data_IF_059664772908
#
_entry.id   IF_059664772908
#
_cell.length_a   1.000
_cell.length_b   1.000
_cell.length_c   1.000
_cell.angle_alpha   90.00
_cell.angle_beta   90.00
_cell.angle_gamma   90.00
#
_symmetry.space_group_name_H-M   'P 1'
#
loop_
_entity.id
_entity.type
_entity.pdbx_description
1 polymer ?
#
# COMPACT_ATOMS: atom_id res chain seq x y z
N UNK A 1 -41.05 -15.82 -3.60
CA UNK A 1 -41.04 -15.03 -5.37
C UNK A 1 -39.93 -14.78 -6.32
N UNK A 2 -39.49 -14.84 -7.25
CA UNK A 2 -38.71 -14.48 -7.73
C UNK A 2 -38.41 -13.32 -8.39
N UNK A 3 -38.18 -12.65 -7.61
CA UNK A 3 -37.92 -11.22 -7.98
C UNK A 3 -36.78 -10.83 -8.72
N UNK A 4 -36.16 -11.45 -9.60
CA UNK A 4 -35.42 -11.24 -10.46
C UNK A 4 -35.51 -12.07 -11.89
N UNK A 5 -35.69 -11.34 -12.99
CA UNK A 5 -35.88 -11.88 -14.65
C UNK A 5 -34.47 -12.67 -14.76
N UNK A 6 -35.08 -13.89 -15.81
CA UNK A 6 -34.19 -14.73 -16.24
C UNK A 6 -32.72 -14.34 -16.47
N UNK A 7 -32.73 -13.19 -17.48
CA UNK A 7 -31.25 -11.89 -17.50
C UNK A 7 -30.92 -11.94 -16.65
N UNK A 8 -31.38 -10.83 -15.45
CA UNK A 8 -30.71 -10.91 -14.35
C UNK A 8 -30.01 -11.64 -13.31
N UNK A 9 -30.76 -12.96 -13.30
CA UNK A 9 -30.28 -14.50 -12.70
C UNK A 9 -29.13 -14.77 -13.11
N UNK A 10 -28.99 -14.40 -14.90
CA UNK A 10 -27.79 -14.70 -15.53
C UNK A 10 -26.67 -13.95 -15.31
N UNK A 11 -27.01 -12.58 -15.09
CA UNK A 11 -26.32 -11.64 -14.62
C UNK A 11 -25.23 -11.69 -13.19
N UNK A 12 -26.28 -12.03 -12.37
CA UNK A 12 -25.71 -12.35 -10.80
C UNK A 12 -24.73 -13.39 -11.18
N UNK A 13 -25.04 -14.50 -11.45
CA UNK A 13 -23.98 -16.01 -11.73
C UNK A 13 -23.02 -14.86 -12.62
N UNK A 14 -22.91 -14.62 -12.94
CA UNK A 14 -21.73 -14.18 -13.81
C UNK A 14 -20.97 -13.41 -12.70
N UNK A 15 -21.54 -12.26 -12.44
CA UNK A 15 -20.80 -11.58 -11.53
C UNK A 15 -20.54 -12.21 -9.91
N UNK A 16 -21.17 -13.33 -9.79
CA UNK A 16 -20.70 -13.95 -8.39
C UNK A 16 -19.45 -14.86 -8.57
N UNK A 17 -19.30 -15.25 -10.00
CA UNK A 17 -18.11 -16.31 -10.60
C UNK A 17 -16.91 -15.20 -10.54
N UNK A 18 -17.22 -14.36 -11.50
CA UNK A 18 -16.16 -13.20 -10.84
C UNK A 18 -15.43 -12.71 -10.00
N UNK A 19 -16.63 -12.51 -9.03
CA UNK A 19 -16.01 -12.06 -7.98
C UNK A 19 -15.53 -13.43 -6.64
N UNK A 20 -15.85 -14.11 -7.12
CA UNK A 20 -15.22 -15.41 -6.56
C UNK A 20 -13.62 -15.68 -7.30
N UNK A 21 -13.52 -15.86 -8.27
CA UNK A 21 -12.09 -15.47 -8.96
C UNK A 21 -11.10 -14.58 -8.56
N UNK A 22 -11.82 -13.48 -8.45
CA UNK A 22 -11.53 -12.38 -7.58
C UNK A 22 -10.78 -12.62 -6.13
N UNK A 23 -11.74 -12.94 -5.82
CA UNK A 23 -11.24 -14.12 -3.97
C UNK A 23 -10.45 -14.52 -4.23
N UNK A 24 -10.26 -15.60 -4.85
CA UNK A 24 -9.15 -16.42 -5.40
C UNK A 24 -7.66 -15.79 -5.40
N UNK A 25 -7.63 -14.45 -6.48
CA UNK A 25 -6.52 -13.86 -6.74
C UNK A 25 -5.99 -13.01 -5.52
N UNK A 26 -7.26 -12.45 -4.92
CA UNK A 26 -6.63 -11.93 -3.76
C UNK A 26 -5.65 -12.83 -2.29
N UNK A 27 -6.38 -14.19 -2.89
CA UNK A 27 -5.39 -15.28 -1.67
C UNK A 27 -4.13 -15.41 -1.72
N UNK A 28 -3.97 -15.83 -3.24
CA UNK A 28 -2.79 -16.04 -3.94
C UNK A 28 -1.81 -14.85 -3.78
N UNK A 29 -2.53 -13.71 -4.08
CA UNK A 29 -1.13 -12.62 -3.64
C UNK A 29 -1.07 -12.08 -2.25
N UNK A 30 -1.39 -13.08 -1.18
CA UNK A 30 -1.42 -12.89 -0.03
C UNK A 30 -2.19 -11.69 0.81
N UNK A 31 -3.62 -10.70 -0.06
CA UNK A 31 -3.82 -10.09 0.64
C UNK A 31 -4.20 -9.95 2.21
N UNK A 32 -4.17 -8.85 2.65
CA UNK A 32 -4.61 -8.87 3.91
C UNK A 32 -6.06 -9.85 4.09
N UNK A 33 -5.98 -10.08 5.81
CA UNK A 33 -7.27 -11.36 6.04
C UNK A 33 -8.46 -10.60 5.92
N UNK A 34 -8.25 -9.04 6.33
CA UNK A 34 -9.51 -8.04 6.11
C UNK A 34 -9.74 -7.83 5.29
N UNK A 35 -8.80 -7.88 3.67
CA UNK A 35 -9.33 -7.38 2.39
C UNK A 35 -10.27 -8.59 1.75
N UNK A 36 -9.89 -9.46 2.04
CA UNK A 36 -10.06 -10.84 1.89
C UNK A 36 -11.64 -11.45 2.58
N UNK A 37 -11.54 -10.84 3.56
CA UNK A 37 -12.89 -11.00 4.57
C UNK A 37 -14.14 -10.29 4.05
N UNK A 38 -13.66 -8.78 3.56
CA UNK A 38 -14.43 -8.05 3.54
C UNK A 38 -14.92 -8.67 1.82
N UNK A 39 -13.88 -8.81 0.92
CA UNK A 39 -14.10 -9.60 -0.46
C UNK A 39 -15.59 -10.70 -0.27
N UNK A 40 -15.50 -12.06 0.54
CA UNK A 40 -16.39 -12.36 1.01
C UNK A 40 -17.83 -12.19 1.36
N UNK A 41 -17.30 -11.04 2.10
CA UNK A 41 -19.11 -10.48 2.82
C UNK A 41 -19.65 -9.95 1.92
N UNK A 42 -18.88 -9.25 0.56
CA UNK A 42 -19.57 -8.64 -0.37
C UNK A 42 -19.75 -9.63 -1.29
N UNK A 43 -19.32 -10.58 -1.50
CA UNK A 43 -20.42 -11.59 -2.21
C UNK A 43 -21.65 -12.44 -1.94
N UNK A 44 -21.67 -12.58 -0.54
CA UNK A 44 -22.50 -12.80 0.56
C UNK A 44 -23.70 -12.01 0.44
N UNK A 45 -23.65 -11.16 0.46
CA UNK A 45 -24.56 -9.70 0.15
C UNK A 45 -25.48 -9.68 -0.52
N UNK A 46 -24.84 -10.38 -2.51
CA UNK A 46 -25.32 -10.75 -3.51
C UNK A 46 -26.86 -11.53 -2.81
N UNK A 47 -27.12 -12.34 -1.78
CA UNK A 47 -27.82 -13.05 -1.40
C UNK A 47 -28.88 -12.37 -0.54
N UNK A 48 -28.15 -11.59 0.40
CA UNK A 48 -28.88 -10.42 1.59
C UNK A 48 -30.05 -9.69 1.07
N UNK A 49 -30.77 -9.17 1.88
CA UNK A 49 -31.72 -7.76 2.09
C UNK A 49 -30.81 -7.17 1.73
N UNK A 50 -31.68 -5.41 1.15
CA UNK A 50 -31.22 -4.58 1.05
C UNK A 50 -30.39 -3.76 2.47
N UNK A 51 -29.04 -3.35 2.38
CA UNK A 51 -28.31 -2.66 3.92
C UNK A 51 -28.23 -1.35 3.56
N UNK A 52 -29.37 -0.87 4.81
CA UNK A 52 -29.09 0.63 4.60
C UNK A 52 -27.52 1.11 5.76
N UNK A 53 -26.81 1.69 5.54
CA UNK A 53 -26.03 2.31 7.06
C UNK A 53 -26.28 3.41 6.76
N UNK A 54 -26.77 4.07 8.26
CA UNK A 54 -27.15 5.23 8.96
C UNK A 54 -25.66 5.65 9.54
N UNK A 55 -25.29 6.66 9.25
CA UNK A 55 -23.97 7.52 9.59
C UNK A 55 -23.56 8.48 9.93
N UNK A 56 -22.93 9.12 10.52
CA UNK A 56 -22.71 10.55 10.72
C UNK A 56 -22.38 11.32 12.56
N UNK A 57 -21.99 12.49 12.81
CA UNK A 57 -21.25 12.35 13.84
C UNK A 57 -22.35 12.74 15.01
N UNK A 58 -22.04 12.02 16.46
CA UNK A 58 -22.40 12.30 17.51
C UNK A 58 -23.57 13.68 17.59
N UNK A 59 -24.88 13.22 18.21
CA UNK A 59 -25.81 14.40 18.01
C UNK A 59 -26.09 14.93 17.09
N UNK A 60 -25.65 14.48 15.48
CA UNK A 60 -26.53 14.64 14.53
C UNK A 60 -27.77 13.94 13.86
N UNK A 61 -28.39 13.42 14.93
CA UNK A 61 -29.57 13.34 14.83
C UNK A 61 -30.14 11.80 14.44
N UNK A 62 -28.92 10.79 14.39
CA UNK A 62 -29.33 9.38 13.82
C UNK A 62 -30.63 8.86 14.21
N UNK A 63 -30.51 8.78 15.71
CA UNK A 63 -31.65 7.71 16.53
C UNK A 63 -32.90 8.01 16.20
N UNK A 64 -33.16 9.49 16.01
CA UNK A 64 -34.39 10.17 15.73
C UNK A 64 -34.57 10.42 14.27
N UNK A 65 -33.76 10.29 13.22
CA UNK A 65 -34.20 10.07 12.09
C UNK A 65 -34.47 8.69 12.01
N UNK A 66 -34.13 7.45 12.30
CA UNK A 66 -34.24 6.08 12.52
C UNK A 66 -35.53 6.01 12.81
N UNK A 67 -35.68 6.75 13.89
CA UNK A 67 -37.24 6.81 14.71
C UNK A 67 -37.99 7.38 13.44
N UNK A 68 -38.04 8.22 13.09
CA UNK A 68 -39.27 9.08 12.24
C UNK A 68 -39.20 8.71 10.77
N UNK A 69 -38.19 7.98 10.39
CA UNK A 69 -38.03 7.00 9.28
C UNK A 69 -39.56 5.59 9.51
N UNK A 70 -39.04 5.31 10.46
CA UNK A 70 -40.08 3.72 11.44
C UNK A 70 -41.27 4.19 11.73
N UNK A 71 -41.30 5.43 12.12
CA UNK A 71 -42.52 6.20 12.30
C UNK A 71 -42.77 5.66 13.76
N UNK A 72 -42.05 5.34 14.30
CA UNK A 72 -41.88 5.30 15.69
C UNK A 72 -40.85 5.43 16.54
N UNK A 73 -40.89 6.09 17.92
CA UNK A 73 -39.73 5.68 18.83
C UNK A 73 -39.35 4.58 19.62
N UNK A 74 -38.07 4.00 18.87
CA UNK A 74 -38.15 3.10 19.03
C UNK A 74 -36.50 2.71 19.76
N UNK A 75 -35.75 3.97 18.92
CA UNK A 75 -34.49 3.57 19.60
C UNK A 75 -34.25 4.93 20.63
N UNK A 76 -33.71 4.91 21.94
CA UNK A 76 -33.02 5.88 22.80
C UNK A 76 -32.95 6.96 21.93
N UNK A 77 -33.19 8.19 22.19
CA UNK A 77 -32.18 10.05 22.23
C UNK A 77 -31.95 9.88 23.43
N UNK A 78 -30.65 10.69 23.01
CA UNK A 78 -30.08 11.59 24.41
C UNK A 78 -29.33 12.37 23.67
N UNK A 79 -28.61 13.19 24.98
CA UNK A 79 -27.63 14.42 24.63
C UNK A 79 -26.61 13.43 25.05
N UNK A 80 -26.73 12.47 26.05
CA UNK A 80 -25.24 11.37 26.27
C UNK A 80 -25.15 10.48 25.20
N UNK A 81 -24.03 9.65 25.20
CA UNK A 81 -24.01 8.44 24.23
C UNK A 81 -25.19 7.87 24.40
N UNK A 82 -25.78 7.77 23.93
CA UNK A 82 -27.52 6.46 24.26
C UNK A 82 -26.57 5.20 23.52
N UNK A 83 -25.80 5.04 22.36
CA UNK A 83 -25.31 4.08 21.66
C UNK A 83 -24.46 3.84 22.11
N UNK A 84 -23.81 3.09 22.51
CA UNK A 84 -22.76 2.06 23.08
C UNK A 84 -22.36 0.86 21.67
N UNK A 85 -23.30 0.38 20.97
CA UNK A 85 -23.32 -0.73 20.44
C UNK A 85 -23.66 -0.57 18.76
N UNK A 86 -23.22 -1.06 18.08
CA UNK A 86 -24.14 -0.89 16.68
C UNK A 86 -25.67 -2.15 16.60
N UNK A 87 -26.30 -1.56 16.17
CA UNK A 87 -27.92 -2.12 16.27
C UNK A 87 -28.17 -2.06 14.47
N UNK A 88 -28.60 -3.50 14.49
CA UNK A 88 -28.78 -4.59 13.47
C UNK A 88 -30.60 -4.06 13.57
N UNK A 89 -31.22 -3.22 13.03
CA UNK A 89 -32.70 -3.43 12.77
C UNK A 89 -33.09 -4.72 11.39
N UNK A 90 -34.16 -5.43 12.16
CA UNK A 90 -34.25 -6.10 10.82
C UNK A 90 -35.94 -6.55 11.23
N UNK A 91 -36.50 -7.11 9.76
CA UNK A 91 -37.91 -7.64 10.48
C UNK A 91 -38.01 -9.04 11.16
N UNK A 92 -39.16 -8.63 12.10
CA UNK A 92 -39.62 -10.03 13.03
C UNK A 92 -41.00 -10.09 13.47
N UNK A 93 -41.41 -10.96 13.54
CA UNK A 93 -43.25 -11.19 14.25
C UNK A 93 -43.31 -10.13 15.60
N UNK A 94 -42.41 -10.30 15.77
CA UNK A 94 -42.17 -9.84 17.73
C UNK A 94 -40.59 -9.11 18.06
N UNK A 95 -41.13 -8.02 18.60
CA UNK A 95 -40.04 -7.80 19.18
C UNK A 95 -38.74 -7.93 19.94
N UNK A 96 -37.62 -8.42 19.72
CA UNK A 96 -36.54 -8.83 20.16
C UNK A 96 -35.63 -8.99 19.68
N UNK A 97 -34.66 -9.02 21.03
CA UNK A 97 -32.73 -8.74 20.39
C UNK A 97 -32.00 -9.55 21.04
N UNK A 98 -31.31 -9.75 20.18
CA UNK A 98 -30.39 -10.75 20.20
C UNK A 98 -28.65 -10.30 20.02
N UNK A 99 -27.79 -11.05 20.84
CA UNK A 99 -26.66 -10.25 20.63
C UNK A 99 -25.85 -11.33 19.95
N UNK A 100 -25.25 -11.10 18.86
CA UNK A 100 -24.62 -11.40 17.92
C UNK A 100 -23.09 -11.80 17.96
N UNK A 101 -22.60 -10.54 18.48
CA UNK A 101 -21.01 -9.90 18.86
C UNK A 101 -20.96 -9.44 19.68
N UNK A 102 -19.54 -9.18 20.23
CA UNK A 102 -19.24 -8.03 21.81
C UNK A 102 -19.72 -7.03 21.44
N UNK A 103 -20.08 -6.35 19.94
CA UNK A 103 -20.81 -5.10 19.75
C UNK A 103 -21.89 -4.87 19.01
N UNK A 104 -22.61 -6.08 18.32
CA UNK A 104 -23.36 -6.31 17.76
C UNK A 104 -24.85 -6.31 18.19
N UNK A 105 -25.88 -6.12 18.22
CA UNK A 105 -27.35 -6.16 18.45
C UNK A 105 -28.43 -6.31 17.59
N UNK A 106 -28.66 -7.44 17.03
CA UNK A 106 -30.03 -7.37 15.81
C UNK A 106 -31.04 -7.33 16.71
N UNK A 107 -32.12 -6.58 16.51
CA UNK A 107 -33.17 -6.13 16.91
C UNK A 107 -33.92 -6.27 15.77
N UNK A 108 -34.64 -7.16 16.13
CA UNK A 108 -36.34 -7.68 15.53
C UNK A 108 -37.35 -6.69 16.06
N UNK A 109 -38.09 -6.28 14.77
CA UNK A 109 -39.02 -5.50 15.02
C UNK A 109 -40.33 -5.76 13.44
N UNK A 110 -41.76 -5.79 13.92
CA UNK A 110 -42.88 -5.77 13.42
C UNK A 110 -43.47 -5.31 12.39
N UNK A 111 -42.19 -4.14 11.62
CA UNK A 111 -42.33 -3.08 10.46
C UNK A 111 -41.90 -3.35 9.11
N UNK A 112 -43.20 -3.20 8.74
CA UNK A 112 -43.29 -4.05 7.09
C UNK A 112 -41.62 -3.08 6.55
N UNK A 113 -41.02 -2.00 6.55
CA UNK A 113 -40.27 -1.87 5.85
C UNK A 113 -39.12 -2.55 6.13
N UNK A 114 -38.97 -3.29 7.03
CA UNK A 114 -37.56 -3.90 7.46
C UNK A 114 -37.66 -5.66 6.62
N UNK A 115 -39.11 -5.56 6.01
CA UNK A 115 -39.05 -6.76 5.35
C UNK A 115 -38.69 -6.92 4.10
N UNK A 116 -38.44 -5.77 3.97
CA UNK A 116 -37.40 -5.56 2.15
C UNK A 116 -36.02 -4.71 2.85
N UNK A 117 -35.75 -4.24 3.82
CA UNK A 117 -34.12 -3.88 4.16
C UNK A 117 -34.02 -3.92 5.75
N UNK A 118 -32.68 -4.37 5.49
CA UNK A 118 -31.88 -3.98 6.97
C UNK A 118 -31.42 -2.51 7.33
N UNK A 119 -31.20 -2.22 8.66
CA UNK A 119 -31.14 -0.75 8.70
C UNK A 119 -30.19 -1.06 9.81
N UNK A 120 -28.99 -0.35 9.69
CA UNK A 120 -27.99 -0.41 10.86
C UNK A 120 -27.93 1.09 11.33
N UNK A 121 -27.82 1.06 12.51
CA UNK A 121 -27.81 2.13 13.34
C UNK A 121 -26.35 2.26 14.32
N UNK A 122 -25.57 3.27 13.89
CA UNK A 122 -24.31 3.44 14.10
C UNK A 122 -24.30 4.15 15.64
N UNK A 123 -23.13 3.99 16.67
CA UNK A 123 -22.53 4.72 17.46
C UNK A 123 -22.09 6.26 16.68
N UNK A 124 -22.72 7.50 17.78
CA UNK A 124 -21.76 8.58 16.93
C UNK A 124 -20.14 8.93 16.97
N UNK A 125 -19.67 9.35 15.72
CA UNK A 125 -18.09 9.49 15.50
C UNK A 125 -17.40 9.92 16.59
N UNK A 126 -17.76 10.49 17.32
CA UNK A 126 -16.97 11.12 18.68
C UNK A 126 -16.88 9.49 19.77
N UNK A 127 -17.37 8.59 19.76
CA UNK A 127 -17.44 7.23 20.34
C UNK A 127 -16.21 6.65 19.85
N UNK A 128 -15.40 7.07 19.99
CA UNK A 128 -14.11 6.15 20.17
C UNK A 128 -13.31 5.68 19.35
N UNK A 129 -12.00 5.82 18.52
CA UNK A 129 -11.81 5.91 17.29
C UNK A 129 -11.62 4.15 16.90
N UNK A 130 -11.79 3.15 17.53
CA UNK A 130 -12.31 1.92 17.02
C UNK A 130 -13.40 1.44 16.48
N UNK A 131 -14.27 2.47 17.09
CA UNK A 131 -15.54 2.09 16.62
C UNK A 131 -16.08 2.93 15.08
N UNK A 132 -15.26 3.70 14.93
CA UNK A 132 -15.74 4.13 13.72
C UNK A 132 -14.19 3.57 12.40
N UNK A 133 -13.14 2.37 13.12
CA UNK A 133 -12.90 1.43 12.12
C UNK A 133 -13.75 0.24 11.87
N UNK A 134 -14.06 -0.03 13.11
CA UNK A 134 -15.45 -1.53 12.98
C UNK A 134 -16.43 -0.97 11.57
N UNK A 135 -16.99 0.61 11.97
CA UNK A 135 -18.00 1.29 10.51
C UNK A 135 -17.61 0.66 9.26
N UNK A 136 -16.17 1.49 9.01
CA UNK A 136 -15.62 1.12 7.98
C UNK A 136 -14.85 0.47 7.39
N UNK A 137 -14.73 -0.45 8.42
CA UNK A 137 -14.15 -1.52 7.72
C UNK A 137 -15.32 -2.80 7.67
N UNK A 138 -16.18 -2.91 8.34
CA UNK A 138 -17.13 -3.81 8.33
C UNK A 138 -18.55 -3.99 7.57
N UNK A 139 -18.74 -2.17 7.91
CA UNK A 139 -20.29 -2.02 7.38
C UNK A 139 -20.18 -1.02 6.36
N UNK A 140 -18.97 -0.58 5.76
CA UNK A 140 -18.98 0.25 4.92
C UNK A 140 -19.40 -0.30 3.36
N UNK A 141 -18.52 -1.75 3.39
CA UNK A 141 -18.06 -2.46 2.29
C UNK A 141 -19.23 -3.23 2.41
N UNK A 142 -20.39 -3.16 2.85
CA UNK A 142 -21.49 -3.89 2.79
C UNK A 142 -22.75 -3.11 2.59
N UNK A 143 -22.31 -1.91 3.02
CA UNK A 143 -23.35 -0.78 2.65
C UNK A 143 -24.00 -1.35 0.96
N UNK A 144 -25.32 -1.57 0.93
CA UNK A 144 -26.25 -0.75 -0.66
C UNK A 144 -26.46 0.76 -0.55
N UNK A 145 -26.42 1.52 0.30
CA UNK A 145 -26.92 2.20 0.46
C UNK A 145 -26.02 3.03 1.76
N UNK A 146 -24.88 4.37 1.73
CA UNK A 146 -24.94 5.22 2.40
C UNK A 146 -25.92 6.32 3.13
N UNK A 147 -26.50 6.22 4.13
CA UNK A 147 -26.93 7.88 4.22
C UNK A 147 -26.33 8.55 5.75
N UNK A 148 -25.51 9.67 5.23
CA UNK A 148 -24.48 10.37 6.24
C UNK A 148 -25.41 11.55 6.37
N UNK A 149 -25.30 11.38 7.95
CA UNK A 149 -26.39 11.95 8.53
C UNK A 149 -25.84 13.33 9.14
N UNK A 150 -25.74 14.94 8.87
CA UNK A 150 -24.99 16.10 9.47
C UNK A 150 -26.20 16.72 9.99
N UNK A 151 -25.61 17.57 11.02
CA UNK A 151 -26.60 18.37 11.65
C UNK A 151 -26.52 19.66 11.21
N UNK A 152 -27.85 20.59 11.04
CA UNK A 152 -27.60 21.92 10.89
C UNK A 152 -27.23 23.19 11.74
N UNK A 153 -26.71 22.47 12.73
CA UNK A 153 -26.25 23.56 13.71
C UNK A 153 -24.82 23.23 13.64
N UNK A 154 -23.94 21.88 12.85
CA UNK A 154 -22.73 21.92 12.57
C UNK A 154 -22.37 21.17 11.42
N UNK A 155 -22.75 21.92 10.19
CA UNK A 155 -22.66 21.25 9.16
C UNK A 155 -21.06 20.73 8.65
N UNK A 156 -20.87 19.30 8.15
CA UNK A 156 -19.52 19.03 7.54
C UNK A 156 -18.41 19.22 8.55
N UNK A 157 -18.50 18.84 9.58
CA UNK A 157 -17.20 19.12 10.28
C UNK A 157 -15.59 18.48 10.08
N UNK A 158 -14.92 18.64 10.62
CA UNK A 158 -13.51 18.05 10.30
C UNK A 158 -13.63 16.58 10.34
N UNK A 159 -14.32 15.38 11.22
CA UNK A 159 -14.63 14.31 11.84
C UNK A 159 -15.15 13.58 10.81
N UNK A 160 -16.52 14.80 10.20
CA UNK A 160 -17.42 14.03 8.95
C UNK A 160 -16.75 13.84 8.04
N UNK A 161 -15.64 15.21 7.98
CA UNK A 161 -15.08 15.17 6.19
C UNK A 161 -13.93 13.98 6.22
N UNK A 162 -13.51 13.57 7.25
CA UNK A 162 -12.23 12.79 7.12
C UNK A 162 -13.29 11.03 6.99
N UNK A 163 -14.20 11.12 7.89
CA UNK A 163 -15.16 9.81 7.66
C UNK A 163 -15.72 9.21 5.98
N UNK A 164 -16.18 10.57 5.43
CA UNK A 164 -16.50 10.57 3.87
C UNK A 164 -15.72 10.37 3.09
N UNK A 165 -14.40 11.00 2.86
CA UNK A 165 -13.06 10.00 2.47
C UNK A 165 -12.87 8.82 2.66
N UNK A 166 -12.88 8.36 3.48
CA UNK A 166 -12.95 6.95 3.85
C UNK A 166 -14.33 5.79 3.31
N UNK A 167 -15.07 6.15 3.52
CA UNK A 167 -16.16 5.57 2.62
C UNK A 167 -16.30 5.83 0.54
N UNK A 168 -15.52 7.06 0.49
CA UNK A 168 -15.46 7.27 -1.00
C UNK A 168 -14.65 6.18 -1.46
N UNK A 169 -13.77 5.71 -0.67
CA UNK A 169 -12.69 4.81 -0.86
C UNK A 169 -13.17 3.52 -1.45
N UNK A 170 -14.65 3.03 -0.68
CA UNK A 170 -15.38 1.83 -0.98
C UNK A 170 -15.82 2.06 -2.36
N UNK A 171 -16.28 3.27 -3.04
CA UNK A 171 -17.27 3.17 -4.19
C UNK A 171 -18.55 3.42 -3.71
N UNK A 172 -18.91 3.41 -2.53
CA UNK A 172 -20.55 3.34 -2.09
C UNK A 172 -21.13 4.55 -2.43
N UNK A 173 -22.53 4.06 -2.82
CA UNK A 173 -23.55 5.47 -3.24
C UNK A 173 -23.68 5.73 -1.70
N UNK A 174 -24.12 7.45 -1.93
CA UNK A 174 -23.49 8.27 -0.88
C UNK A 174 -24.87 9.38 -0.39
N UNK A 175 -25.79 9.10 0.43
CA UNK A 175 -26.86 10.36 0.43
C UNK A 175 -26.56 10.78 1.63
N UNK A 176 -26.55 12.30 1.66
CA UNK A 176 -26.52 13.27 2.76
C UNK A 176 -27.71 13.78 2.98
N UNK A 177 -27.82 13.75 4.49
CA UNK A 177 -29.09 14.47 5.19
C UNK A 177 -28.57 15.50 6.00
N UNK A 178 -29.32 16.44 5.84
CA UNK A 178 -29.26 17.03 6.79
C UNK A 178 -30.35 17.48 7.40
N UNK A 179 -30.30 17.09 8.86
CA UNK A 179 -30.87 17.07 9.91
C UNK A 179 -31.07 18.31 10.78
N UNK A 180 -32.24 18.12 11.55
CA UNK A 180 -32.48 19.75 12.14
C UNK A 180 -32.71 20.69 11.18
N UNK A 181 -33.44 21.34 10.21
CA UNK A 181 -33.85 21.95 9.39
C UNK A 181 -34.46 23.00 10.14
N UNK A 182 -35.18 22.35 11.16
CA UNK A 182 -36.24 23.48 11.96
C UNK A 182 -35.37 24.24 13.31
N UNK A 183 -34.20 23.97 12.71
CA UNK A 183 -33.52 25.42 13.70
C UNK A 183 -33.06 26.50 12.52
N UNK A 184 -33.47 26.32 11.08
CA UNK A 184 -32.85 27.74 10.63
C UNK A 184 -34.64 28.80 10.50
N UNK A 185 -34.08 30.01 10.22
CA UNK A 185 -35.04 31.31 10.76
C UNK A 185 -35.64 31.47 9.39
N UNK A 186 -35.23 31.38 8.24
CA UNK A 186 -35.60 31.10 6.82
C UNK A 186 -34.96 30.30 5.79
N UNK A 187 -35.67 30.53 4.38
CA UNK A 187 -35.03 29.32 3.40
C UNK A 187 -33.97 29.91 2.87
N UNK A 188 -33.31 30.99 2.86
CA UNK A 188 -32.06 31.48 2.48
C UNK A 188 -30.85 30.64 3.44
N UNK A 189 -31.36 31.11 4.70
CA UNK A 189 -30.05 30.77 5.67
C UNK A 189 -30.09 28.62 4.87
N UNK A 190 -30.85 28.00 4.83
CA UNK A 190 -31.13 26.65 4.60
C UNK A 190 -30.31 26.86 3.20
N UNK A 191 -30.60 27.55 2.55
CA UNK A 191 -29.86 27.36 1.25
C UNK A 191 -28.75 27.29 0.97
N UNK A 192 -28.13 29.06 2.12
CA UNK A 192 -26.67 28.66 1.79
C UNK A 192 -26.02 27.11 2.40
N UNK A 193 -26.40 26.36 3.62
CA UNK A 193 -26.22 25.49 3.97
C UNK A 193 -26.09 24.19 3.09
N UNK A 194 -26.81 24.49 2.11
CA UNK A 194 -26.70 23.17 1.49
C UNK A 194 -26.25 23.35 0.35
N UNK A 195 -25.99 24.80 -0.27
CA UNK A 195 -24.77 24.98 -1.55
C UNK A 195 -23.85 24.56 -0.88
N UNK A 196 -23.24 25.15 0.74
CA UNK A 196 -21.89 25.09 1.74
C UNK A 196 -21.75 23.56 0.71
N UNK A 197 -22.89 22.49 1.64
CA UNK A 197 -22.45 21.08 1.66
C UNK A 197 -22.35 20.70 0.29
N UNK A 198 -22.95 21.02 -0.65
CA UNK A 198 -22.78 20.34 -2.04
C UNK A 198 -21.52 20.65 -2.63
N UNK A 199 -20.83 22.06 -2.51
CA UNK A 199 -19.19 22.31 -2.93
C UNK A 199 -18.06 21.29 -2.05
N UNK A 200 -18.75 21.67 -0.69
CA UNK A 200 -17.88 20.39 -0.27
C UNK A 200 -17.51 19.07 -0.43
N UNK A 201 -19.14 18.75 -0.42
CA UNK A 201 -19.02 17.01 -0.95
C UNK A 201 -18.27 17.06 -2.57
N UNK A 202 -18.62 17.59 -3.23
CA UNK A 202 -18.26 17.52 -4.08
C UNK A 202 -16.73 17.78 -4.64
N UNK A 203 -16.38 18.75 -3.67
CA UNK A 203 -14.30 18.73 -3.44
C UNK A 203 -14.19 17.05 -2.93
N UNK A 204 -14.97 16.79 -1.84
CA UNK A 204 -14.25 15.53 -1.31
C UNK A 204 -14.57 14.22 -2.17
N UNK A 205 -15.67 13.85 -2.61
CA UNK A 205 -16.02 12.81 -3.10
C UNK A 205 -16.01 12.80 -4.73
N UNK A 206 -15.90 14.05 -5.52
CA UNK A 206 -15.33 13.89 -6.98
C UNK A 206 -17.13 13.93 -7.74
N UNK A 207 -17.75 13.69 -7.03
CA UNK A 207 -19.80 13.53 -7.32
C UNK A 207 -20.20 14.37 -6.42
N UNK A 208 -21.56 14.74 -7.00
CA UNK A 208 -22.27 15.42 -6.30
C UNK A 208 -23.01 14.51 -5.80
N UNK A 209 -23.56 14.53 -4.20
CA UNK A 209 -24.35 13.77 -3.90
C UNK A 209 -25.90 14.28 -3.51
N UNK A 210 -26.76 13.69 -3.95
CA UNK A 210 -28.28 14.17 -3.63
C UNK A 210 -27.88 14.27 -2.17
N UNK A 211 -28.61 15.85 -1.63
CA UNK A 211 -28.64 16.09 -0.34
C UNK A 211 -30.22 16.66 -0.10
N UNK A 212 -30.59 16.02 0.91
CA UNK A 212 -32.06 16.01 1.75
C UNK A 212 -32.25 17.11 3.31
N UNK A 213 -32.42 18.21 2.94
CA UNK A 213 -32.48 18.70 4.27
C UNK A 213 -33.93 18.46 4.86
N UNK A 214 -34.01 17.55 6.13
CA UNK A 214 -35.11 17.12 7.26
C UNK A 214 -34.67 17.79 8.46
N UNK A 215 -36.27 17.65 9.02
CA UNK A 215 -36.47 17.35 10.27
C UNK A 215 -37.07 16.33 10.87
N UNK A 216 -36.15 15.40 11.30
CA UNK A 216 -36.40 14.21 11.79
C UNK A 216 -37.40 14.23 13.54
N UNK A 217 -37.08 15.14 13.84
CA UNK A 217 -38.02 15.35 15.29
C UNK A 217 -39.38 15.76 14.69
N UNK A 218 -39.95 16.49 14.11
CA UNK A 218 -41.05 17.51 13.29
C UNK A 218 -41.62 15.73 12.49
N UNK A 219 -40.77 15.45 11.20
CA UNK A 219 -41.74 14.25 11.01
C UNK A 219 -42.05 13.16 12.20
N UNK A 220 -40.88 13.08 12.77
CA UNK A 220 -41.79 11.68 14.02
C UNK A 220 -42.96 12.56 14.61
N UNK A 221 -43.44 13.76 15.06
CA UNK A 221 -44.40 14.25 15.79
C UNK A 221 -45.39 14.13 14.65
N UNK A 222 -45.15 14.42 13.22
CA UNK A 222 -46.23 14.53 12.06
C UNK A 222 -47.05 13.24 12.12
N UNK A 223 -46.37 11.73 12.03
CA UNK A 223 -46.43 10.49 12.32
C UNK A 223 -47.16 10.33 13.28
N UNK A 224 -47.21 10.66 14.75
CA UNK A 224 -47.51 10.33 16.01
C UNK A 224 -48.53 11.74 16.10
N UNK A 225 -49.91 11.96 15.38
CA UNK A 225 -50.60 12.61 15.57
C UNK A 225 -50.62 14.26 14.97
N UNK A 226 -49.45 14.80 14.69
CA UNK A 226 -49.42 16.12 14.07
C UNK A 226 -49.36 16.72 12.81
N UNK A 227 -50.43 15.54 11.97
CA UNK A 227 -49.84 15.60 10.23
C UNK A 227 -49.68 16.49 9.70
N UNK A 228 -50.03 18.28 10.08
CA UNK A 228 -49.37 19.55 9.78
C UNK A 228 -48.30 19.88 9.54
N UNK A 229 -47.17 19.46 11.09
CA UNK A 229 -46.25 19.17 10.56
C UNK A 229 -45.16 18.26 9.27
N UNK A 230 -45.96 17.71 8.67
CA UNK A 230 -45.30 17.03 7.47
C UNK A 230 -44.54 17.59 6.28
N UNK A 231 -45.15 18.54 5.87
CA UNK A 231 -44.70 19.38 5.05
C UNK A 231 -43.40 20.04 5.46
N UNK A 232 -43.81 20.69 6.58
CA UNK A 232 -42.31 21.53 7.17
C UNK A 232 -41.31 20.48 7.93
N UNK A 233 -41.77 19.39 8.10
CA UNK A 233 -40.45 18.35 8.18
C UNK A 233 -39.06 18.05 6.88
N UNK A 234 -40.20 18.09 5.80
CA UNK A 234 -39.36 17.92 4.41
C UNK A 234 -38.91 16.55 4.21
N UNK A 235 -39.69 15.87 4.99
CA UNK A 235 -38.99 14.25 5.34
C UNK A 235 -39.89 13.63 3.83
N UNK A 236 -40.83 13.92 3.26
CA UNK A 236 -41.69 13.10 2.07
C UNK A 236 -40.94 12.84 0.95
N UNK A 237 -40.05 13.95 0.75
CA UNK A 237 -39.24 14.05 -0.59
C UNK A 237 -37.89 12.62 -0.45
N UNK A 238 -37.33 12.53 1.01
CA UNK A 238 -36.29 11.57 1.19
C UNK A 238 -37.12 10.42 1.15
N UNK A 239 -38.12 10.18 2.43
CA UNK A 239 -39.61 8.92 1.61
C UNK A 239 -39.37 8.23 0.69
N UNK A 240 -39.89 9.16 -0.51
CA UNK A 240 -40.16 9.32 -1.85
C UNK A 240 -38.57 8.31 -2.74
N UNK A 241 -38.04 9.13 -2.23
CA UNK A 241 -36.16 8.58 -2.92
C UNK A 241 -35.73 7.62 -2.16
N UNK A 242 -36.18 7.25 -0.87
CA UNK A 242 -35.72 5.58 -0.29
C UNK A 242 -36.77 4.84 -0.86
N UNK A 243 -37.98 5.07 -1.22
CA UNK A 243 -39.03 4.05 -1.81
C UNK A 243 -38.21 3.94 -3.22
N UNK A 244 -38.14 5.12 -3.69
CA UNK A 244 -37.67 4.51 -5.29
C UNK A 244 -36.44 3.69 -5.56
N UNK A 245 -35.55 4.23 -4.49
CA UNK A 245 -33.96 3.35 -4.67
C UNK A 245 -34.72 2.04 -3.85
N UNK A 246 -35.56 1.62 -3.43
CA UNK A 246 -36.05 0.15 -2.73
C UNK A 246 -36.76 -0.38 -4.02
N UNK A 247 -37.00 0.29 -5.28
CA UNK A 247 -37.61 -0.33 -6.51
C UNK A 247 -37.30 -1.49 -6.65
N UNK A 248 -37.36 -2.59 -7.26
CA UNK A 248 -36.51 -3.62 -7.74
C UNK A 248 -35.95 -3.50 -8.58
N UNK A 249 -35.18 -2.46 -9.46
CA UNK A 249 -34.88 -2.15 -10.83
C UNK A 249 -33.64 -1.34 -10.16
N UNK A 250 -33.70 -0.19 -9.11
CA UNK A 250 -33.08 0.12 -8.25
C UNK A 250 -32.03 -0.78 -7.80
N UNK A 251 -32.79 -1.45 -6.52
CA UNK A 251 -32.19 -2.38 -5.79
C UNK A 251 -31.30 -3.33 -6.32
N UNK A 252 -31.52 -4.04 -7.52
CA UNK A 252 -31.08 -4.73 -8.48
C UNK A 252 -29.71 -4.23 -8.45
N UNK A 253 -30.03 -3.47 -9.44
CA UNK A 253 -28.87 -2.51 -10.16
C UNK A 253 -27.68 -1.75 -8.59
N UNK A 254 -28.39 -1.31 -7.61
CA UNK A 254 -27.11 -0.96 -6.74
C UNK A 254 -26.67 -2.46 -6.03
N UNK A 255 -27.05 -3.59 -5.64
CA UNK A 255 -26.83 -4.97 -5.12
C UNK A 255 -25.64 -5.40 -6.32
N UNK A 256 -25.98 -5.36 -7.23
CA UNK A 256 -24.51 -5.86 -8.56
C UNK A 256 -23.55 -4.65 -8.53
N UNK A 257 -23.87 -3.58 -8.50
CA UNK A 257 -22.56 -2.54 -8.29
C UNK A 257 -21.92 -2.59 -7.12
N UNK A 258 -22.71 -3.03 -6.07
CA UNK A 258 -21.34 -2.59 -4.85
C UNK A 258 -20.41 -3.46 -4.47
N UNK A 259 -20.83 -4.52 -4.65
CA UNK A 259 -19.63 -6.01 -4.40
C UNK A 259 -18.81 -5.48 -6.09
N UNK A 260 -19.05 -5.10 -6.55
CA UNK A 260 -18.00 -4.85 -7.98
C UNK A 260 -16.70 -3.28 -7.29
N UNK A 261 -18.05 -2.52 -6.83
CA UNK A 261 -17.24 -1.50 -5.95
C UNK A 261 -16.12 -1.90 -5.28
N UNK A 262 -16.36 -2.81 -4.40
CA UNK A 262 -15.37 -3.52 -3.54
C UNK A 262 -14.63 -3.90 -4.04
N UNK A 263 -14.52 -4.74 -5.11
CA UNK A 263 -13.89 -5.06 -6.02
C UNK A 263 -12.78 -4.42 -6.82
N UNK A 264 -12.88 -3.50 -7.42
CA UNK A 264 -12.08 -2.24 -7.76
C UNK A 264 -10.91 -1.79 -6.74
N UNK A 265 -12.28 -1.53 -6.19
CA UNK A 265 -11.32 -1.12 -4.83
C UNK A 265 -9.84 -2.03 -4.09
N UNK A 266 -10.43 -2.58 -3.92
CA UNK A 266 -9.36 -3.55 -3.63
C UNK A 266 -8.53 -4.22 -5.06
N UNK A 267 -8.78 -4.18 -5.73
CA UNK A 267 -7.87 -4.41 -7.36
C UNK A 267 -6.55 -3.04 -7.41
N UNK A 268 -7.40 -2.31 -7.26
CA UNK A 268 -6.58 -0.22 -7.09
C UNK A 268 -5.69 -0.54 -6.33
N UNK A 269 -6.16 -1.00 -4.91
CA UNK A 269 -4.69 -0.87 -3.95
C UNK A 269 -3.63 -1.76 -4.13
N UNK A 270 -3.97 -3.00 -4.75
CA UNK A 270 -2.72 -3.89 -4.60
C UNK A 270 -2.03 -3.91 -5.58
N UNK A 271 -2.75 -3.24 -6.55
CA UNK A 271 -2.67 -2.62 -8.51
C UNK A 271 -0.95 -1.38 -7.89
N UNK A 272 -1.51 -0.56 -7.03
CA UNK A 272 -0.79 0.42 -6.87
C UNK A 272 0.19 0.04 -5.47
N UNK A 273 0.14 -1.10 -5.07
CA UNK A 273 1.15 -1.43 -4.32
C UNK A 273 2.32 -2.23 -5.20
N UNK A 274 1.62 -3.22 -5.93
CA UNK A 274 2.73 -3.77 -6.86
C UNK A 274 3.58 -3.19 -7.91
N UNK A 275 2.90 -2.10 -8.17
CA UNK A 275 3.80 -1.09 -9.38
C UNK A 275 4.56 -0.40 -8.60
N UNK A 276 4.52 0.09 -7.12
CA UNK A 276 5.37 0.52 -6.27
C UNK A 276 6.90 -0.73 -5.88
N UNK A 277 6.30 -1.62 -5.97
CA UNK A 277 7.59 -3.08 -5.48
C UNK A 277 8.29 -2.75 -7.05
N UNK A 278 7.50 -2.76 -8.23
CA UNK A 278 7.87 -3.15 -9.44
C UNK A 278 8.77 -2.02 -9.55
N UNK A 279 8.68 -0.94 -9.37
CA UNK A 279 9.41 0.39 -9.73
C UNK A 279 10.97 0.16 -8.82
N UNK A 280 10.50 -0.29 -8.01
CA UNK A 280 11.77 -0.33 -6.66
C UNK A 280 12.63 -1.73 -7.52
N UNK A 281 12.21 -2.29 -7.77
CA UNK A 281 12.85 -3.80 -8.47
C UNK A 281 13.63 -3.22 -9.83
N UNK A 282 13.21 -2.77 -10.77
CA UNK A 282 13.54 -1.96 -11.61
C UNK A 282 14.80 -1.05 -11.15
N UNK A 283 14.53 -0.30 -10.38
CA UNK A 283 15.56 0.94 -9.77
C UNK A 283 16.89 -0.20 -9.43
N UNK A 284 16.37 -1.24 -8.24
CA UNK A 284 17.50 -2.07 -7.98
C UNK A 284 18.47 -3.08 -9.39
N UNK A 285 17.74 -3.30 -10.34
CA UNK A 285 18.08 -4.23 -11.69
C UNK A 285 19.18 -2.69 -12.20
N UNK A 286 18.61 -1.96 -12.25
CA UNK A 286 19.67 -1.03 -13.03
C UNK A 286 20.93 -0.64 -12.05
N UNK A 287 20.57 -0.79 -10.82
CA UNK A 287 21.72 -0.48 -10.28
C UNK A 287 22.60 -1.54 -10.25
N UNK A 288 21.95 -3.07 -9.95
CA UNK A 288 23.12 -4.13 -10.47
C UNK A 288 23.69 -3.88 -11.54
N UNK A 289 22.75 -3.49 -12.70
CA UNK A 289 23.81 -3.64 -13.99
C UNK A 289 24.77 -2.52 -14.69
N UNK A 290 24.38 -1.09 -13.47
CA UNK A 290 25.88 -0.22 -13.09
C UNK A 290 26.89 -0.96 -12.67
N UNK A 291 26.98 -1.55 -11.21
CA UNK A 291 27.72 -2.30 -10.77
C UNK A 291 28.48 -3.54 -11.28
N UNK A 292 27.95 -4.45 -12.31
CA UNK A 292 28.33 -5.03 -13.13
C UNK A 292 29.54 -4.18 -14.31
N UNK A 293 29.16 -3.25 -15.03
CA UNK A 293 29.36 -2.63 -16.11
C UNK A 293 30.92 -1.65 -15.69
N UNK A 294 30.78 -1.53 -14.55
CA UNK A 294 31.81 -0.41 -13.88
C UNK A 294 32.74 -1.83 -13.22
N UNK A 295 32.96 -3.24 -12.71
CA UNK A 295 33.40 -4.24 -12.72
C UNK A 295 34.29 -4.62 -13.96
N UNK A 296 33.54 -4.32 -15.24
CA UNK A 296 34.38 -4.46 -16.56
C UNK A 296 35.04 -4.05 -16.69
N UNK A 297 34.78 -2.87 -16.27
CA UNK A 297 35.84 -1.40 -16.86
C UNK A 297 37.05 -1.53 -15.77
N UNK A 298 36.82 -1.71 -14.25
CA UNK A 298 38.07 -1.95 -13.44
C UNK A 298 38.82 -3.43 -14.03
N UNK A 299 38.35 -4.21 -14.14
CA UNK A 299 39.07 -5.79 -14.57
C UNK A 299 39.70 -5.06 -15.90
N UNK A 300 39.24 -4.26 -16.78
CA UNK A 300 40.33 -4.16 -17.59
C UNK A 300 41.25 -3.15 -17.60
N UNK A 301 41.15 -2.45 -17.00
CA UNK A 301 42.39 -1.76 -16.39
C UNK A 301 42.92 -1.90 -15.62
N UNK A 302 42.67 -3.18 -14.57
CA UNK A 302 43.80 -3.79 -13.61
C UNK A 302 44.35 -4.57 -14.59
N UNK A 303 43.77 -5.21 -16.04
CA UNK A 303 44.99 -6.11 -16.53
C UNK A 303 45.88 -5.14 -17.50
N UNK A 304 45.55 -4.22 -17.83
CA UNK A 304 46.10 -3.01 -18.95
C UNK A 304 47.73 -3.12 -17.80
N UNK A 305 47.20 -2.29 -16.47
CA UNK A 305 48.17 -1.53 -15.83
C UNK A 305 48.68 -3.04 -14.90
N UNK A 306 48.29 -4.55 -15.05
CA UNK A 306 48.88 -5.42 -14.46
C UNK A 306 50.01 -5.93 -15.52
N UNK A 307 50.02 -5.66 -16.83
CA UNK A 307 50.64 -5.70 -17.59
C UNK A 307 51.81 -5.08 -18.56
N UNK A 308 52.23 -3.81 -17.59
CA UNK A 308 52.36 -3.06 -17.62
C UNK A 308 53.38 -2.57 -16.62
N UNK A 309 52.81 -3.45 -15.35
CA UNK A 309 53.87 -3.37 -14.33
C UNK A 309 55.06 -4.62 -14.73
N UNK A 310 54.20 -5.81 -15.27
CA UNK A 310 54.95 -6.68 -15.55
C UNK A 310 55.73 -7.08 -16.77
N UNK A 311 56.10 -5.87 -17.35
CA UNK A 311 56.92 -5.63 -18.47
C UNK A 311 58.11 -4.83 -17.89
N UNK A 312 57.65 -3.99 -16.60
CA UNK A 312 58.65 -3.81 -15.72
C UNK A 312 59.62 -4.37 -15.59
N UNK A 313 59.11 -5.97 -14.73
CA UNK A 313 59.96 -6.91 -14.23
C UNK A 313 60.55 -7.97 -15.40
N UNK A 314 59.97 -8.14 -16.82
CA UNK A 314 60.30 -8.47 -17.78
C UNK A 314 61.63 -7.87 -18.54
N UNK A 315 61.86 -6.56 -18.23
CA UNK A 315 62.47 -5.63 -18.30
C UNK A 315 64.09 -6.03 -17.75
N UNK A 316 64.02 -6.35 -16.65
CA UNK A 316 64.93 -6.74 -15.72
C UNK A 316 65.97 -7.89 -16.54
N UNK A 317 64.97 -8.52 -16.03
CA UNK A 317 65.29 -9.99 -17.12
C UNK A 317 65.88 -9.92 -18.49
N UNK A 318 65.63 -8.99 -19.43
CA UNK A 318 66.34 -8.72 -20.70
C UNK A 318 67.46 -8.19 -20.28
N UNK A 319 67.50 -7.05 -18.90
CA UNK A 319 68.86 -6.54 -19.14
C UNK A 319 70.24 -7.53 -18.14
N UNK A 320 69.41 -8.41 -17.71
CA UNK A 320 70.32 -9.91 -17.26
C UNK A 320 70.90 -10.44 -18.45
N UNK A 321 69.98 -10.81 -19.34
CA UNK A 321 70.41 -11.53 -20.65
C UNK A 321 70.95 -11.14 -21.39
N UNK A 322 70.96 -9.33 -22.06
CA UNK A 322 72.18 -9.06 -22.45
C UNK A 322 73.39 -8.50 -21.48
N UNK A 323 73.28 -8.68 -20.56
CA UNK A 323 74.91 -8.94 -19.30
C UNK A 323 75.08 -10.12 -19.71
N UNK A 324 74.67 -11.37 -19.42
CA UNK A 324 75.24 -12.54 -20.05
C UNK A 324 75.52 -12.79 -21.27
N UNK A 325 75.40 -12.04 -22.66
CA UNK A 325 75.86 -12.19 -23.59
C UNK A 325 76.79 -11.77 -23.88
N UNK A 326 76.83 -10.61 -23.43
CA UNK A 326 77.78 -9.77 -23.13
C UNK A 326 79.09 -10.49 -22.47
N UNK A 327 78.81 -10.73 -21.42
CA UNK A 327 79.77 -11.70 -20.86
C UNK A 327 80.67 -12.66 -21.12
N UNK A 328 79.96 -13.51 -21.93
CA UNK A 328 80.03 -14.24 -22.91
C UNK A 328 80.54 -14.63 -24.37
N UNK A 329 80.20 -13.28 -24.72
CA UNK A 329 81.40 -12.91 -26.00
C UNK A 329 82.40 -12.09 -25.44
N UNK A 330 82.86 -11.67 -24.09
CA UNK A 330 84.13 -11.13 -23.78
C UNK A 330 85.18 -12.63 -22.91
N UNK A 331 84.15 -13.61 -22.39
CA UNK A 331 85.17 -15.25 -22.35
C UNK A 331 85.89 -15.74 -23.33
N UNK A 332 84.60 -15.58 -24.42
CA UNK A 332 85.08 -16.30 -25.90
C UNK A 332 85.63 -15.77 -26.32
N UNK A 333 86.66 -14.43 -26.72
CA UNK A 333 87.56 -13.95 -27.23
C UNK A 333 88.42 -14.91 -26.75
N UNK A 334 89.63 -14.90 -27.36
CA UNK A 334 90.80 -15.71 -28.41
C UNK A 334 91.93 -15.53 -26.52
N UNK A 335 91.76 -14.29 -26.28
CA UNK A 335 92.72 -13.85 -25.19
C UNK A 335 92.58 -14.45 -23.24
N UNK A 336 90.96 -14.95 -23.71
CA UNK A 336 90.85 -15.27 -22.24
C UNK A 336 90.52 -16.72 -21.99
N UNK A 337 90.80 -17.39 -22.81
CA UNK A 337 90.33 -19.05 -22.93
C UNK A 337 90.95 -19.30 -21.85
N UNK A 338 92.29 -19.04 -21.38
CA UNK A 338 92.82 -19.96 -19.84
C UNK A 338 91.87 -19.36 -19.05
N UNK A 339 90.90 -18.42 -18.97
CA UNK A 339 89.93 -18.68 -17.53
C UNK A 339 88.85 -19.28 -17.56
N UNK A 340 88.27 -20.12 -18.70
CA UNK A 340 87.41 -20.84 -18.94
C UNK A 340 87.65 -22.53 -17.89
N UNK A 341 89.25 -22.39 -17.44
CA UNK A 341 89.56 -23.37 -17.11
C UNK A 341 89.13 -23.44 -15.10
N UNK A 342 89.01 -22.56 -15.10
CA UNK A 342 88.74 -21.86 -13.59
C UNK A 342 87.14 -21.58 -13.13
N UNK A 343 86.35 -22.69 -13.09
CA UNK A 343 85.17 -23.19 -12.92
C UNK A 343 84.46 -22.20 -12.08
N UNK A 344 85.46 -22.28 -10.38
CA UNK A 344 84.88 -20.98 -9.54
C UNK A 344 84.82 -19.68 -9.73
N UNK A 345 86.06 -18.94 -9.91
CA UNK A 345 85.71 -18.03 -10.48
C UNK A 345 85.24 -17.45 -11.66
N UNK A 346 84.57 -18.47 -12.42
CA UNK A 346 83.96 -18.02 -13.80
C UNK A 346 82.38 -17.92 -13.27
N UNK A 347 82.10 -18.65 -12.34
CA UNK A 347 80.68 -18.92 -11.51
C UNK A 347 80.73 -17.74 -10.74
N UNK A 348 82.05 -16.84 -9.60
CA UNK A 348 81.77 -15.83 -9.11
C UNK A 348 81.42 -14.41 -10.03
N UNK A 349 82.26 -14.46 -10.86
CA UNK A 349 82.13 -13.49 -11.92
C UNK A 349 81.04 -13.23 -12.36
N UNK A 350 80.24 -14.42 -13.29
CA UNK A 350 78.89 -14.49 -13.73
C UNK A 350 78.22 -13.98 -12.29
N UNK A 351 78.17 -14.76 -11.23
CA UNK A 351 77.14 -13.75 -10.25
C UNK A 351 77.34 -12.57 -10.02
N UNK A 352 78.68 -11.73 -10.05
CA UNK A 352 78.74 -10.89 -9.83
C UNK A 352 78.46 -9.57 -10.56
N UNK A 353 78.51 -9.81 -12.27
CA UNK A 353 78.61 -9.22 -13.33
C UNK A 353 77.28 -9.45 -13.75
N UNK A 354 76.82 -10.58 -14.03
CA UNK A 354 75.46 -10.88 -14.94
C UNK A 354 74.29 -11.39 -13.70
N UNK A 355 74.22 -11.83 -12.77
CA UNK A 355 73.16 -11.68 -11.87
C UNK A 355 72.88 -10.65 -10.93
N UNK A 356 74.34 -10.15 -10.18
CA UNK A 356 74.32 -8.63 -10.01
C UNK A 356 72.90 -8.74 -8.80
N UNK A 357 72.12 -7.19 -9.26
CA UNK A 357 71.38 -6.88 -8.46
C UNK A 357 70.02 -7.35 -8.91
N UNK A 358 69.64 -8.54 -9.65
CA UNK A 358 68.10 -8.52 -10.57
C UNK A 358 67.50 -9.21 -9.39
N UNK A 359 68.15 -10.01 -8.36
CA UNK A 359 66.92 -10.90 -7.49
C UNK A 359 66.61 -9.90 -6.63
N UNK A 360 67.46 -8.70 -6.02
CA UNK A 360 66.34 -7.51 -5.31
C UNK A 360 66.03 -6.68 -5.84
N UNK A 361 66.27 -6.40 -7.31
CA UNK A 361 65.29 -5.52 -8.14
C UNK A 361 63.97 -5.87 -8.22
N UNK A 362 64.18 -7.75 -9.03
CA UNK A 362 62.94 -8.63 -8.99
C UNK A 362 62.22 -8.31 -8.03
N UNK A 363 62.60 -8.98 -6.55
CA UNK A 363 61.77 -9.15 -5.21
C UNK A 363 61.32 -7.75 -4.73
N UNK A 364 61.94 -6.84 -5.45
CA UNK A 364 61.25 -4.70 -5.38
C UNK A 364 60.11 -5.06 -6.14
N UNK A 365 59.98 -5.34 -7.02
CA UNK A 365 59.07 -4.98 -8.27
C UNK A 365 57.93 -6.27 -8.01
N UNK A 366 58.12 -6.95 -7.76
CA UNK A 366 57.57 -8.28 -7.23
C UNK A 366 56.30 -7.12 -6.09
N UNK A 367 57.27 -6.74 -4.75
CA UNK A 367 56.40 -6.43 -3.72
C UNK A 367 55.84 -4.91 -4.24
N UNK A 368 56.32 -3.80 -5.17
CA UNK A 368 55.47 -2.87 -5.69
C UNK A 368 54.17 -3.14 -6.43
N UNK A 369 54.21 -4.57 -7.30
CA UNK A 369 53.30 -4.87 -7.82
C UNK A 369 52.04 -5.77 -6.96
N UNK A 370 52.12 -6.37 -6.18
CA UNK A 370 51.44 -6.83 -4.93
C UNK A 370 50.71 -5.90 -3.60
N UNK A 371 51.55 -4.48 -3.67
CA UNK A 371 50.96 -3.36 -2.87
C UNK A 371 49.84 -2.99 -3.52
N UNK A 372 50.20 -2.63 -4.72
CA UNK A 372 49.44 -1.88 -5.78
C UNK A 372 47.87 -2.98 -6.15
N UNK A 373 48.31 -4.08 -6.30
CA UNK A 373 46.96 -5.20 -6.15
C UNK A 373 46.03 -5.16 -5.54
N UNK A 374 46.44 -4.70 -4.02
CA UNK A 374 46.19 -4.69 -2.80
C UNK A 374 45.08 -3.72 -3.07
N UNK A 375 46.02 -2.12 -2.81
CA UNK A 375 45.65 -0.75 -2.73
C UNK A 375 44.18 -0.82 -4.08
N UNK A 376 44.30 -1.30 -4.89
CA UNK A 376 43.68 -1.17 -6.00
C UNK A 376 41.87 -2.48 -5.81
N UNK A 377 42.29 -3.41 -5.29
CA UNK A 377 40.78 -4.05 -4.73
C UNK A 377 40.12 -3.78 -3.39
N UNK A 378 40.97 -3.21 -2.73
CA UNK A 378 40.56 -2.67 -1.23
C UNK A 378 39.93 -1.02 -2.07
N UNK A 379 40.05 -0.27 -2.58
CA UNK A 379 39.65 0.62 -3.48
C UNK A 379 38.37 0.41 -4.11
N UNK A 380 38.43 -0.58 -4.61
CA UNK A 380 37.24 -1.09 -5.84
C UNK A 380 36.17 -1.26 -4.54
N UNK A 381 36.58 -2.22 -3.62
CA UNK A 381 35.38 -2.92 -2.48
C UNK A 381 34.93 -2.23 -1.88
N UNK A 382 35.77 -0.37 -1.63
CA UNK A 382 35.29 0.23 -0.64
C UNK A 382 34.31 1.51 -1.66
N UNK A 383 34.56 0.93 -2.68
CA UNK A 383 33.44 1.64 -3.90
C UNK A 383 32.29 1.11 -3.63
N UNK A 384 32.22 -0.03 -4.13
CA UNK A 384 30.96 -0.61 -4.14
C UNK A 384 30.22 -0.70 -2.51
N UNK A 385 31.10 -1.41 -1.71
CA UNK A 385 30.40 -1.07 -0.34
C UNK A 385 29.82 0.09 0.03
N UNK A 386 30.45 1.40 0.12
CA UNK A 386 29.69 2.52 0.16
C UNK A 386 28.71 3.23 -1.07
N UNK A 387 28.91 2.43 -1.76
CA UNK A 387 27.40 2.70 -3.12
C UNK A 387 26.12 2.02 -2.72
N UNK A 388 26.68 0.40 -1.97
CA UNK A 388 25.33 -0.19 -1.45
C UNK A 388 24.82 0.41 0.00
N UNK A 389 26.03 0.83 0.66
CA UNK A 389 25.48 1.62 1.92
C UNK A 389 24.60 2.89 2.00
N UNK A 390 24.82 3.45 0.93
CA UNK A 390 24.22 4.84 0.84
C UNK A 390 22.69 4.72 0.25
N UNK A 391 22.66 3.46 -1.01
CA UNK A 391 21.31 3.01 -0.95
C UNK A 391 20.36 2.37 0.11
N UNK A 392 21.30 1.75 0.87
CA UNK A 392 20.39 1.32 2.09
C UNK A 392 19.92 2.09 3.19
N UNK A 393 20.75 3.15 3.20
CA UNK A 393 20.60 4.46 4.08
C UNK A 393 18.51 4.85 3.77
N UNK A 394 18.74 5.28 2.15
CA UNK A 394 17.75 6.11 1.57
C UNK A 394 16.58 4.86 1.87
N UNK A 395 16.59 3.38 1.73
CA UNK A 395 15.52 2.67 2.25
C UNK A 395 15.47 1.31 2.66
N UNK A 396 15.41 1.88 3.87
CA UNK A 396 15.36 0.39 5.13
C UNK A 396 14.81 -0.38 4.92
N UNK A 397 14.00 -0.66 3.89
CA UNK A 397 12.99 -1.95 3.87
C UNK A 397 13.30 -2.99 2.53
N UNK A 398 14.38 -2.66 1.92
CA UNK A 398 15.03 -3.03 0.75
C UNK A 398 15.45 -4.73 0.71
N UNK A 399 15.42 -6.07 -0.05
CA UNK A 399 15.67 -6.98 0.19
C UNK A 399 17.42 -7.19 0.48
N UNK A 400 18.10 -5.70 -1.03
CA UNK A 400 18.82 -6.29 -1.06
C UNK A 400 20.10 -6.04 -0.24
N UNK A 401 20.01 -5.10 0.55
CA UNK A 401 20.90 -4.67 1.74
C UNK A 401 21.17 -5.34 2.72
N UNK A 402 20.38 -6.19 3.26
CA UNK A 402 20.37 -7.46 4.54
C UNK A 402 21.95 -8.77 4.61
N UNK A 403 22.64 -8.40 3.23
CA UNK A 403 23.98 -9.50 2.68
C UNK A 403 25.28 -8.90 2.58
N UNK A 404 25.28 -7.60 2.82
CA UNK A 404 26.75 -6.95 2.84
C UNK A 404 27.51 -6.61 3.85
N UNK A 405 27.04 -7.00 5.31
CA UNK A 405 27.34 -6.78 5.86
C UNK A 405 28.97 -7.52 6.70
N UNK A 406 29.46 -8.57 6.14
CA UNK A 406 30.57 -9.28 6.70
C UNK A 406 32.00 -8.78 5.80
N UNK A 407 32.29 -8.06 7.23
CA UNK A 407 33.49 -7.27 6.84
C UNK A 407 34.62 -8.18 6.34
N UNK A 408 34.55 -8.07 5.07
CA UNK A 408 36.07 -8.29 4.69
C UNK A 408 37.43 -7.98 5.32
N UNK A 409 37.96 -9.05 6.02
CA UNK A 409 39.16 -8.75 6.38
C UNK A 409 40.39 -9.77 5.72
N UNK A 410 41.18 -8.81 4.71
CA UNK A 410 41.80 -8.54 4.30
C UNK A 410 43.39 -9.50 4.54
N UNK A 411 43.89 -10.72 4.55
CA UNK A 411 45.14 -10.89 4.98
C UNK A 411 46.17 -11.02 3.87
N UNK A 412 47.03 -9.95 3.92
CA UNK A 412 48.09 -9.75 3.32
C UNK A 412 49.02 -11.09 2.82
N UNK A 413 49.45 -11.61 4.18
CA UNK A 413 50.05 -12.64 4.07
C UNK A 413 49.88 -13.94 3.80
N UNK A 414 48.79 -14.43 3.56
CA UNK A 414 48.16 -15.19 3.06
C UNK A 414 48.70 -15.30 1.14
N UNK A 415 48.88 -13.99 0.96
CA UNK A 415 49.21 -14.14 -1.02
C UNK A 415 50.55 -13.96 -0.75
N UNK A 416 51.39 -13.76 -0.23
CA UNK A 416 52.99 -13.62 0.25
C UNK A 416 53.01 -15.30 0.24
N UNK A 417 52.74 -15.94 1.15
CA UNK A 417 52.97 -17.24 0.92
C UNK A 417 52.45 -18.53 -0.60
N UNK A 418 51.78 -17.91 -1.30
CA UNK A 418 51.26 -18.64 -2.40
C UNK A 418 51.69 -18.10 -3.67
#
# INVERSE_FOLDING_TARGET
>A
MKILTQDQELVLQRERNFLHDLNLKLVEYNASREDIESMRQSIRQLDDLFLLVIVGEFNSGKSAFINALLGQKLLKEGVTPTTAQINILRFGDRTDQSLVEQNHQVVFLPIDLLSEISIVDTPGTNAVIREHEELTTHFVPRADLVLFITSADRPFTESERNFLERIRDWGKKVILVLNKVDLFQDEDELNQVVTFLKENALALLGITPEIFPVSARLALRAKNGEPQLWEASRFGALETYIQSSLDQISQVKLKFSNPLGVGIHLVEKYYAENEAQRKLLEEDRSMLQNVETQQAVYKEDMQKNFAFRMADIENIFFEMEKRGDDFFEDIFRLARVLDLVNKDRLQQQFETQVVADVPQRVATKVNELIDWLVDWDLRQWKAVNDYLADRQREYKDRIIGKGASERFTYDRNRLLDA
#
